data_IF_631144965027
#
_entry.id   IF_631144965027
#
_cell.length_a   1.000
_cell.length_b   1.000
_cell.length_c   1.000
_cell.angle_alpha   90.00
_cell.angle_beta   90.00
_cell.angle_gamma   90.00
#
_symmetry.space_group_name_H-M   'P 1'
#
loop_
_entity.id
_entity.type
_entity.pdbx_description
1 polymer ?
#
# COMPACT_ATOMS: atom_id res chain seq x y z
N UNK A 1 14.48 -63.66 -40.97
CA UNK A 1 13.49 -63.60 -40.18
C UNK A 1 14.06 -62.60 -39.10
N UNK A 2 13.91 -61.47 -38.88
CA UNK A 2 14.18 -60.14 -38.44
C UNK A 2 12.74 -59.51 -37.56
N UNK A 3 13.09 -59.72 -36.10
CA UNK A 3 12.11 -59.14 -35.60
C UNK A 3 12.34 -57.82 -35.15
N UNK A 4 11.65 -56.59 -35.40
CA UNK A 4 12.23 -55.36 -35.13
C UNK A 4 11.09 -54.81 -34.37
N UNK A 5 11.57 -54.71 -32.58
CA UNK A 5 10.73 -54.52 -31.61
C UNK A 5 11.51 -52.92 -31.48
N UNK A 6 10.63 -52.36 -31.93
CA UNK A 6 10.27 -50.45 -31.94
C UNK A 6 9.97 -50.42 -30.04
N UNK A 7 10.70 -49.85 -29.64
CA UNK A 7 10.34 -48.95 -28.08
C UNK A 7 9.91 -47.83 -28.32
N UNK A 8 8.24 -47.61 -27.97
CA UNK A 8 7.78 -46.82 -28.12
C UNK A 8 8.17 -45.96 -26.59
N UNK A 9 9.28 -44.90 -26.71
CA UNK A 9 9.61 -44.01 -25.66
C UNK A 9 8.36 -43.22 -25.66
N UNK A 10 7.37 -43.32 -24.16
CA UNK A 10 6.48 -42.53 -23.59
C UNK A 10 7.25 -41.69 -23.13
N UNK A 11 7.39 -40.42 -23.86
CA UNK A 11 7.53 -39.32 -22.85
C UNK A 11 6.97 -38.67 -22.07
N UNK A 12 7.11 -38.91 -20.37
CA UNK A 12 6.80 -38.42 -19.31
C UNK A 12 6.76 -37.34 -19.57
N UNK A 13 5.68 -36.23 -19.56
CA UNK A 13 5.52 -34.88 -19.14
C UNK A 13 5.83 -34.91 -17.89
N UNK A 14 7.34 -34.46 -17.53
CA UNK A 14 7.60 -34.09 -16.19
C UNK A 14 7.21 -32.55 -15.68
N UNK A 15 6.85 -32.29 -14.61
CA UNK A 15 6.15 -31.16 -13.97
C UNK A 15 7.05 -29.90 -14.52
N UNK A 16 6.93 -28.87 -14.66
CA UNK A 16 7.40 -27.74 -15.16
C UNK A 16 8.45 -26.99 -13.94
N UNK A 17 9.52 -27.48 -13.77
CA UNK A 17 10.87 -27.19 -12.75
C UNK A 17 11.13 -25.92 -13.62
N UNK A 18 11.15 -24.85 -13.80
CA UNK A 18 11.78 -23.77 -14.68
C UNK A 18 12.30 -22.94 -13.36
N UNK A 19 14.29 -23.84 -13.11
CA UNK A 19 15.35 -22.75 -12.60
C UNK A 19 15.86 -21.65 -13.38
N UNK A 20 15.88 -20.84 -12.57
CA UNK A 20 16.21 -19.68 -12.89
C UNK A 20 17.41 -19.07 -12.02
N UNK A 21 18.63 -18.12 -12.29
CA UNK A 21 19.62 -17.49 -11.43
C UNK A 21 18.72 -16.07 -11.19
N UNK A 22 18.57 -16.23 -9.69
CA UNK A 22 18.09 -14.65 -9.11
C UNK A 22 18.72 -14.35 -8.23
N UNK A 23 19.58 -13.63 -8.09
CA UNK A 23 20.24 -12.57 -7.04
C UNK A 23 21.33 -13.91 -6.65
N UNK A 24 22.22 -14.74 -7.98
CA UNK A 24 23.38 -15.41 -7.89
C UNK A 24 22.60 -17.16 -7.52
N UNK A 25 21.52 -17.10 -7.26
CA UNK A 25 21.01 -18.20 -6.95
C UNK A 25 20.30 -19.09 -7.60
N UNK A 26 19.96 -19.93 -7.03
CA UNK A 26 19.11 -21.28 -8.37
C UNK A 26 17.40 -21.57 -7.71
N UNK A 27 16.64 -20.92 -8.38
CA UNK A 27 15.43 -20.55 -7.62
C UNK A 27 14.10 -21.61 -8.37
N UNK A 28 13.40 -22.22 -7.38
CA UNK A 28 11.90 -22.78 -8.26
C UNK A 28 10.50 -21.78 -7.80
N UNK A 29 9.42 -22.32 -8.77
CA UNK A 29 8.28 -21.87 -8.75
C UNK A 29 7.66 -22.46 -7.79
N UNK A 30 6.74 -22.01 -6.59
CA UNK A 30 5.68 -22.44 -5.81
C UNK A 30 4.58 -21.80 -5.76
N UNK A 31 2.91 -22.64 -5.51
CA UNK A 31 2.16 -22.03 -5.43
C UNK A 31 1.60 -22.07 -3.91
N UNK A 32 1.32 -21.67 -3.73
CA UNK A 32 0.68 -21.21 -1.97
C UNK A 32 -0.82 -21.01 -2.16
N UNK A 33 -1.58 -21.86 -1.76
CA UNK A 33 -2.60 -21.99 -1.53
C UNK A 33 -3.47 -20.85 -0.96
N UNK A 34 -4.69 -20.18 -1.57
CA UNK A 34 -5.16 -18.94 -0.66
C UNK A 34 -6.99 -19.52 -0.84
N UNK A 35 -6.84 -20.04 0.77
CA UNK A 35 -8.18 -20.27 1.25
C UNK A 35 -9.18 -19.16 1.77
N UNK A 36 -10.35 -19.37 1.58
CA UNK A 36 -11.15 -18.81 2.45
C UNK A 36 -11.37 -19.32 3.83
N UNK A 37 -11.46 -18.51 4.74
CA UNK A 37 -11.36 -19.32 6.21
C UNK A 37 -12.19 -19.83 6.88
N UNK A 38 -13.52 -19.33 6.49
CA UNK A 38 -14.97 -19.78 7.13
C UNK A 38 -14.66 -21.57 6.57
N UNK A 39 -14.89 -21.92 5.40
CA UNK A 39 -15.08 -23.34 5.04
C UNK A 39 -13.76 -23.87 4.32
N UNK A 40 -12.42 -23.61 4.36
CA UNK A 40 -11.07 -23.85 3.19
C UNK A 40 -11.17 -23.94 2.37
N UNK A 41 -12.13 -23.50 1.55
CA UNK A 41 -12.56 -23.56 0.10
C UNK A 41 -11.18 -22.64 -0.59
N UNK A 42 -10.78 -23.36 -1.85
CA UNK A 42 -9.61 -22.96 -3.38
C UNK A 42 -10.16 -21.34 -3.34
N UNK A 43 -9.53 -20.49 -2.87
CA UNK A 43 -10.26 -19.03 -3.59
C UNK A 43 -8.91 -19.05 -4.77
N UNK A 44 -7.89 -19.30 -4.42
CA UNK A 44 -6.54 -18.90 -5.66
C UNK A 44 -5.62 -19.41 -5.18
N UNK A 45 -4.14 -19.33 -5.88
CA UNK A 45 -2.93 -19.40 -5.57
C UNK A 45 -1.99 -18.46 -6.04
N UNK A 46 -0.96 -17.83 -4.60
CA UNK A 46 -0.25 -17.20 -4.38
C UNK A 46 1.14 -17.82 -5.61
N UNK A 47 1.79 -17.67 -6.60
CA UNK A 47 3.08 -17.45 -7.41
C UNK A 47 4.03 -17.17 -6.51
N UNK A 48 4.61 -17.82 -5.94
CA UNK A 48 6.33 -17.31 -5.31
C UNK A 48 7.31 -18.37 -5.63
N UNK A 49 8.51 -17.33 -5.26
CA UNK A 49 9.79 -17.80 -5.69
C UNK A 49 10.45 -18.60 -4.39
N UNK A 50 11.04 -19.79 -4.40
CA UNK A 50 11.65 -20.20 -3.14
C UNK A 50 13.19 -20.59 -3.64
N UNK A 51 14.11 -20.61 -3.01
CA UNK A 51 15.63 -20.92 -2.92
C UNK A 51 16.10 -21.78 -2.51
N UNK A 52 17.14 -22.65 -2.73
CA UNK A 52 17.56 -23.76 -2.77
C UNK A 52 17.03 -24.77 -1.58
N UNK A 53 16.43 -25.80 -1.56
CA UNK A 53 16.40 -26.61 -0.27
C UNK A 53 17.66 -26.47 0.32
N UNK A 54 17.42 -26.63 1.85
CA UNK A 54 18.83 -26.37 3.15
C UNK A 54 19.72 -25.16 3.11
N UNK A 55 19.40 -24.43 2.21
CA UNK A 55 19.79 -22.87 2.53
C UNK A 55 18.73 -21.92 3.24
N UNK A 56 19.80 -21.12 3.62
CA UNK A 56 18.84 -19.78 4.52
C UNK A 56 17.66 -18.76 3.86
N UNK A 57 17.51 -19.30 2.61
CA UNK A 57 16.89 -18.33 1.69
C UNK A 57 15.31 -19.43 0.92
N UNK A 58 15.04 -20.43 1.50
CA UNK A 58 14.57 -21.48 1.00
C UNK A 58 13.33 -21.37 0.99
N UNK A 59 12.79 -20.20 2.11
CA UNK A 59 11.05 -19.67 2.20
C UNK A 59 11.46 -18.80 1.13
N UNK A 60 9.82 -18.37 0.26
CA UNK A 60 9.36 -17.20 -0.57
C UNK A 60 9.93 -15.62 0.76
N UNK A 61 9.19 -16.03 1.99
CA UNK A 61 9.91 -14.72 2.84
C UNK A 61 11.30 -14.35 2.74
N UNK A 62 12.08 -15.64 3.21
CA UNK A 62 13.71 -15.03 3.31
C UNK A 62 14.18 -14.81 1.95
N UNK A 63 13.96 -15.40 0.97
CA UNK A 63 14.48 -14.46 -0.26
C UNK A 63 13.80 -13.35 -1.06
N UNK A 64 12.41 -13.03 -0.58
CA UNK A 64 12.20 -11.71 -1.12
C UNK A 64 12.48 -10.71 -0.28
N UNK A 65 13.00 -10.99 1.23
CA UNK A 65 13.76 -9.97 1.79
C UNK A 65 15.30 -10.09 1.88
N UNK A 66 15.29 -11.25 0.95
CA UNK A 66 17.11 -11.11 0.69
C UNK A 66 17.68 -9.81 -0.43
N UNK A 67 16.27 -9.83 -1.48
CA UNK A 67 16.42 -9.50 -2.64
C UNK A 67 16.07 -8.16 -2.29
N UNK A 68 15.16 -7.30 -1.27
CA UNK A 68 15.37 -6.47 -0.72
C UNK A 68 16.54 -5.66 0.08
N UNK A 69 17.17 -6.56 1.02
CA UNK A 69 18.13 -6.51 1.23
C UNK A 69 19.56 -5.73 0.59
N UNK A 70 19.60 -6.55 -0.45
CA UNK A 70 20.55 -6.46 -1.66
C UNK A 70 20.24 -5.36 -2.84
N UNK A 71 19.00 -4.87 -2.43
CA UNK A 71 18.52 -3.53 -3.46
C UNK A 71 18.08 -4.09 -4.67
N UNK A 72 17.67 -5.38 -5.15
CA UNK A 72 17.68 -6.61 -6.47
C UNK A 72 16.16 -6.69 -6.28
N UNK A 73 15.06 -6.12 -6.12
CA UNK A 73 14.10 -6.15 -5.94
C UNK A 73 13.18 -6.16 -7.36
N UNK A 74 13.64 -5.23 -8.05
CA UNK A 74 13.22 -5.13 -9.22
C UNK A 74 13.45 -6.36 -10.46
N UNK A 75 14.49 -6.98 -10.35
CA UNK A 75 14.87 -8.05 -10.32
C UNK A 75 14.74 -9.28 -10.24
N UNK A 76 14.37 -9.45 -9.65
CA UNK A 76 13.64 -10.41 -8.59
C UNK A 76 12.11 -10.65 -9.04
N UNK A 77 11.50 -9.34 -9.52
CA UNK A 77 10.26 -9.41 -9.46
C UNK A 77 10.28 -9.47 -11.39
N UNK A 78 11.38 -9.38 -11.93
CA UNK A 78 11.23 -9.11 -12.99
C UNK A 78 11.29 -10.91 -13.87
N UNK A 79 12.47 -11.67 -12.84
CA UNK A 79 12.39 -13.18 -12.94
C UNK A 79 10.95 -13.70 -12.40
N UNK A 80 10.07 -13.30 -11.71
CA UNK A 80 9.21 -13.64 -11.20
C UNK A 80 8.17 -13.83 -11.85
N UNK A 81 7.89 -12.77 -12.64
CA UNK A 81 7.12 -12.39 -13.78
C UNK A 81 7.49 -13.00 -15.11
N UNK A 82 8.68 -13.07 -15.16
CA UNK A 82 9.09 -13.93 -16.35
C UNK A 82 8.14 -15.48 -16.26
N UNK A 83 8.62 -15.83 -15.27
CA UNK A 83 8.51 -17.55 -14.61
C UNK A 83 6.60 -17.56 -14.77
N UNK A 84 5.85 -16.58 -14.18
CA UNK A 84 5.03 -16.46 -14.40
C UNK A 84 3.72 -16.43 -15.42
N UNK A 85 4.59 -16.26 -16.36
CA UNK A 85 4.01 -15.96 -18.02
C UNK A 85 4.11 -17.89 -18.17
N UNK A 86 4.90 -18.72 -17.98
CA UNK A 86 4.78 -20.02 -18.63
C UNK A 86 4.26 -20.65 -17.31
N UNK A 87 4.06 -20.06 -16.42
CA UNK A 87 2.66 -21.31 -15.57
C UNK A 87 1.50 -20.84 -15.68
N UNK A 88 1.38 -19.53 -16.09
CA UNK A 88 -0.19 -18.38 -17.13
C UNK A 88 -0.55 -19.09 -18.71
N UNK A 89 0.29 -19.60 -18.82
CA UNK A 89 0.39 -20.10 -20.38
C UNK A 89 -0.46 -22.03 -19.94
N UNK A 90 -0.10 -22.48 -19.14
CA UNK A 90 -1.07 -23.78 -19.01
C UNK A 90 -2.42 -23.47 -18.66
N UNK A 91 -3.42 -24.64 -19.33
CA UNK A 91 -4.67 -24.75 -19.26
C UNK A 91 -5.08 -24.51 -17.36
N UNK A 92 -4.29 -24.21 -16.25
CA UNK A 92 -4.46 -23.99 -14.86
C UNK A 92 -4.92 -22.90 -15.00
N UNK A 93 -4.30 -22.39 -15.23
CA UNK A 93 -4.76 -20.49 -14.92
C UNK A 93 -6.00 -20.10 -15.48
N UNK A 94 -6.35 -20.88 -16.20
CA UNK A 94 -8.16 -20.59 -16.88
C UNK A 94 -8.92 -20.86 -15.65
N UNK A 95 -8.78 -22.07 -14.53
CA UNK A 95 -9.63 -22.10 -13.39
C UNK A 95 -9.55 -22.42 -12.34
N UNK A 96 -7.55 -21.99 -12.13
CA UNK A 96 -6.97 -21.19 -10.71
C UNK A 96 -6.74 -19.93 -10.94
N UNK A 97 -7.36 -19.44 -10.17
CA UNK A 97 -6.55 -17.57 -10.23
C UNK A 97 -5.34 -17.63 -9.09
N UNK A 98 -4.49 -16.95 -10.17
CA UNK A 98 -3.17 -17.20 -9.93
C UNK A 98 -2.50 -14.86 -9.03
N UNK A 99 -2.42 -15.41 -7.95
CA UNK A 99 -1.96 -14.03 -7.80
C UNK A 99 -0.48 -13.91 -7.78
N UNK A 100 0.19 -12.71 -8.56
CA UNK A 100 1.42 -12.45 -8.86
C UNK A 100 1.57 -11.41 -8.20
N UNK A 101 2.28 -11.06 -7.20
CA UNK A 101 2.45 -9.86 -6.18
C UNK A 101 3.98 -9.52 -6.76
N UNK A 102 3.50 -8.01 -7.28
CA UNK A 102 5.02 -7.13 -7.66
C UNK A 102 4.82 -6.04 -7.08
N UNK A 103 6.30 -6.01 -6.37
CA UNK A 103 6.44 -4.74 -5.25
C UNK A 103 6.35 -3.34 -6.34
N UNK A 104 6.06 -2.32 -5.62
CA UNK A 104 5.74 -1.17 -6.25
C UNK A 104 7.01 -0.53 -6.93
N UNK A 105 8.41 -0.73 -5.88
CA UNK A 105 9.37 -0.48 -6.69
C UNK A 105 9.71 -0.80 -7.85
N UNK A 106 9.31 -2.21 -8.50
CA UNK A 106 9.78 -2.89 -9.40
C UNK A 106 8.65 -2.56 -10.80
N UNK A 107 8.94 -1.04 -10.75
CA UNK A 107 8.45 -0.44 -11.86
C UNK A 107 8.55 -0.68 -13.15
N UNK A 108 10.07 -0.87 -13.49
CA UNK A 108 10.34 -1.26 -14.98
C UNK A 108 10.06 -2.73 -14.93
N UNK A 109 9.83 -3.71 -14.44
CA UNK A 109 9.56 -5.12 -14.65
C UNK A 109 7.81 -4.73 -15.24
N UNK A 110 7.18 -3.91 -14.87
CA UNK A 110 5.90 -4.13 -15.11
C UNK A 110 5.62 -3.05 -16.33
N UNK A 111 6.50 -2.40 -16.71
CA UNK A 111 6.63 -2.02 -18.33
C UNK A 111 7.06 -3.06 -18.90
N UNK A 112 7.22 -3.82 -18.84
CA UNK A 112 8.92 -4.75 -19.84
C UNK A 112 7.86 -5.25 -21.30
N UNK A 113 8.28 -5.06 -21.86
CA UNK A 113 7.40 -5.07 -23.64
C UNK A 113 7.14 -7.03 -23.58
N UNK A 114 5.75 -7.33 -23.61
CA UNK A 114 5.07 -8.41 -23.68
C UNK A 114 3.99 -8.68 -22.66
N UNK A 115 3.99 -7.90 -21.52
CA UNK A 115 3.44 -7.70 -21.06
C UNK A 115 1.54 -7.23 -21.51
N UNK A 116 1.92 -6.51 -22.42
CA UNK A 116 0.82 -5.63 -22.94
C UNK A 116 -0.15 -6.74 -23.77
N UNK A 117 0.51 -7.80 -24.13
CA UNK A 117 -0.47 -8.93 -24.74
C UNK A 117 -0.65 -9.79 -24.03
N UNK A 118 -0.62 -10.56 -22.69
CA UNK A 118 -1.03 -11.08 -21.74
C UNK A 118 -2.30 -10.45 -21.02
N UNK A 119 -2.56 -9.34 -21.35
CA UNK A 119 -4.13 -8.34 -20.40
C UNK A 119 -4.85 -9.25 -19.85
N UNK A 120 -5.90 -10.27 -20.84
CA UNK A 120 -6.77 -11.27 -20.47
C UNK A 120 -6.26 -12.08 -18.65
N UNK A 121 -5.43 -12.58 -18.84
CA UNK A 121 -4.77 -13.48 -17.63
C UNK A 121 -4.04 -12.53 -16.88
N UNK A 122 -3.62 -11.84 -17.16
CA UNK A 122 -2.84 -10.81 -15.90
C UNK A 122 -3.70 -10.03 -15.03
N UNK A 123 -4.82 -10.02 -15.17
CA UNK A 123 -5.64 -9.32 -14.27
C UNK A 123 -5.66 -9.45 -12.85
N UNK A 124 -4.72 -10.14 -12.38
CA UNK A 124 -4.37 -10.91 -11.20
C UNK A 124 -2.85 -10.30 -10.91
N UNK A 125 -2.33 -9.43 -11.62
CA UNK A 125 -0.97 -9.03 -11.00
C UNK A 125 -1.23 -8.05 -10.35
N UNK A 126 -1.19 -8.37 -8.68
CA UNK A 126 -1.35 -7.41 -7.58
C UNK A 126 0.05 -6.66 -7.14
N UNK A 127 -0.03 -4.81 -7.15
CA UNK A 127 1.05 -4.44 -7.28
C UNK A 127 0.79 -4.52 -5.46
N UNK A 128 1.84 -4.59 -4.65
CA UNK A 128 2.19 -4.67 -3.12
C UNK A 128 2.87 -3.42 -2.85
N UNK A 129 2.70 -2.80 -2.14
CA UNK A 129 2.84 -1.92 -1.31
C UNK A 129 3.21 -1.94 -0.29
N UNK A 130 4.77 -1.65 0.48
CA UNK A 130 4.88 -1.63 2.44
C UNK A 130 4.71 -0.42 2.62
N UNK A 131 4.74 -0.46 3.98
CA UNK A 131 4.66 0.68 4.30
C UNK A 131 5.57 1.72 4.46
N UNK A 132 6.52 1.09 4.53
CA UNK A 132 8.31 1.99 4.39
C UNK A 132 8.57 2.47 3.06
N UNK A 133 8.03 1.73 2.34
CA UNK A 133 8.43 2.50 0.83
C UNK A 133 7.39 3.78 0.61
N UNK A 134 6.41 3.85 1.07
CA UNK A 134 5.36 4.83 0.87
C UNK A 134 5.86 6.22 1.93
N UNK A 135 6.06 5.62 3.13
CA UNK A 135 6.57 6.53 4.39
C UNK A 135 7.88 7.43 3.77
N UNK A 136 9.08 6.53 2.95
CA UNK A 136 10.34 7.02 2.82
C UNK A 136 10.46 8.16 1.32
N UNK A 137 9.23 7.45 0.11
CA UNK A 137 9.11 8.06 -0.47
C UNK A 137 7.93 8.12 -1.22
N UNK A 138 7.07 8.89 -0.67
CA UNK A 138 5.70 9.02 -0.85
C UNK A 138 5.11 9.03 -2.87
N UNK A 139 6.01 10.27 -3.15
CA UNK A 139 6.13 10.94 -4.25
C UNK A 139 6.25 9.67 -5.24
N UNK A 140 6.60 8.73 -5.36
CA UNK A 140 7.08 7.70 -6.72
C UNK A 140 6.01 6.30 -5.95
N UNK A 141 5.53 6.19 -4.62
CA UNK A 141 4.64 5.14 -4.27
C UNK A 141 3.45 5.43 -4.47
N UNK A 142 3.30 6.62 -4.61
CA UNK A 142 1.76 7.25 -4.95
C UNK A 142 1.68 7.70 -6.49
N UNK A 143 2.75 8.00 -7.16
CA UNK A 143 2.79 7.62 -9.06
C UNK A 143 2.55 6.38 -9.42
N UNK A 144 3.39 5.23 -8.51
CA UNK A 144 2.95 3.91 -8.89
C UNK A 144 1.48 3.37 -8.72
N UNK A 145 1.32 3.49 -7.39
CA UNK A 145 -0.71 3.47 -7.36
C UNK A 145 -1.39 3.52 -8.33
N UNK A 146 -1.42 5.08 -8.77
CA UNK A 146 -1.87 5.67 -10.26
C UNK A 146 -2.36 5.07 -11.19
N UNK A 147 -0.90 5.10 -11.49
CA UNK A 147 -0.26 4.21 -13.09
C UNK A 147 -0.86 2.75 -13.08
N UNK A 148 -1.11 2.23 -11.97
CA UNK A 148 -1.32 0.47 -11.64
C UNK A 148 -2.69 0.55 -11.74
N UNK A 149 -3.55 1.48 -11.06
CA UNK A 149 -4.82 1.71 -11.08
C UNK A 149 -5.16 2.58 -12.84
N UNK A 150 -4.86 2.77 -13.24
CA UNK A 150 -5.07 3.19 -14.86
C UNK A 150 -5.23 2.02 -15.16
N UNK A 151 -4.05 1.27 -15.45
CA UNK A 151 -3.90 -0.18 -15.97
C UNK A 151 -4.68 -1.06 -15.84
N UNK A 152 -5.92 -0.89 -14.57
CA UNK A 152 -6.87 -1.74 -14.33
C UNK A 152 -6.30 -2.83 -13.16
N UNK A 153 -5.04 -2.49 -12.60
CA UNK A 153 -4.44 -3.57 -11.48
C UNK A 153 -5.10 -3.26 -10.28
N UNK A 154 -4.76 -4.64 -9.77
CA UNK A 154 -5.38 -4.17 -7.62
C UNK A 154 -4.10 -4.12 -7.29
N UNK A 155 -4.60 -3.12 -6.32
CA UNK A 155 -3.18 -2.33 -5.54
C UNK A 155 -3.45 -3.37 -3.70
N UNK A 156 -2.36 -4.11 -3.19
CA UNK A 156 -2.38 -4.68 -2.42
C UNK A 156 -1.36 -3.55 -1.19
N UNK A 157 -1.55 -3.60 0.03
CA UNK A 157 -1.06 -3.27 0.95
C UNK A 157 -0.45 -4.14 2.24
N UNK A 158 0.57 -4.34 1.94
CA UNK A 158 1.67 -5.40 2.29
C UNK A 158 1.85 -4.92 3.81
N UNK A 159 2.55 -6.53 4.82
CA UNK A 159 3.00 -6.39 6.02
C UNK A 159 2.15 -5.04 7.07
N UNK A 160 0.42 -5.11 6.74
CA UNK A 160 -0.35 -4.63 7.42
C UNK A 160 -0.20 -5.28 8.97
N UNK A 161 0.00 -4.68 10.33
CA UNK A 161 0.45 -5.26 11.51
C UNK A 161 1.58 -5.17 11.91
N UNK A 162 2.72 -5.32 11.21
CA UNK A 162 3.71 -5.30 11.35
C UNK A 162 4.57 -4.47 12.39
N UNK A 163 3.97 -2.82 12.19
CA UNK A 163 4.27 -1.87 13.47
C UNK A 163 3.12 -1.52 13.16
N UNK A 164 2.64 -0.38 14.27
CA UNK A 164 1.54 0.58 14.66
C UNK A 164 1.51 1.42 13.49
N UNK A 165 2.15 1.36 12.61
CA UNK A 165 1.97 2.75 11.31
C UNK A 165 1.57 2.55 10.14
N UNK A 166 1.34 1.27 9.57
CA UNK A 166 1.08 0.40 8.54
C UNK A 166 -0.17 0.99 8.16
N UNK A 167 -1.05 0.28 9.22
CA UNK A 167 -2.52 1.11 9.33
C UNK A 167 -3.05 2.41 9.23
N UNK A 168 -1.94 3.21 9.20
CA UNK A 168 -2.24 4.60 8.62
C UNK A 168 -2.63 4.57 7.03
N UNK A 169 -1.87 3.97 6.71
CA UNK A 169 -2.00 4.02 5.28
C UNK A 169 -2.68 3.63 4.19
N UNK A 170 -3.89 3.01 5.17
CA UNK A 170 -4.80 2.60 4.39
C UNK A 170 -5.88 3.33 3.87
N UNK A 171 -5.76 4.55 4.38
CA UNK A 171 -6.87 5.79 3.93
C UNK A 171 -6.49 6.44 2.97
N UNK A 172 -4.41 6.19 2.97
CA UNK A 172 -3.75 6.98 1.79
C UNK A 172 -3.90 6.37 0.54
N UNK A 173 -3.49 4.67 0.81
CA UNK A 173 -3.31 4.11 -0.36
C UNK A 173 -4.58 3.71 -1.11
N UNK A 174 -5.11 3.13 -0.31
CA UNK A 174 -6.74 2.60 -0.67
C UNK A 174 -7.01 1.53 -1.11
N UNK A 175 -5.96 0.42 -0.37
CA UNK A 175 -5.94 -0.84 -1.08
C UNK A 175 -6.79 -1.97 -1.75
N UNK A 176 -7.34 -2.25 -2.22
CA UNK A 176 -8.07 -3.51 -2.95
C UNK A 176 -7.71 -4.66 -2.06
N UNK A 177 -6.86 -5.29 -1.68
CA UNK A 177 -6.11 -6.37 -0.53
C UNK A 177 -5.64 -5.67 0.23
N UNK A 178 -5.52 -6.37 1.25
CA UNK A 178 -4.47 -5.76 2.72
C UNK A 178 -4.39 -7.05 2.70
N UNK A 179 -3.19 -7.11 2.91
CA UNK A 179 -2.49 -8.40 3.58
C UNK A 179 -1.87 -8.16 4.93
N UNK A 180 -2.06 -8.93 5.71
CA UNK A 180 -1.58 -8.60 7.26
C UNK A 180 -0.51 -9.74 7.62
N UNK A 181 0.67 -9.08 7.86
CA UNK A 181 1.89 -9.53 8.75
C UNK A 181 1.45 -10.67 9.35
N UNK A 182 2.18 -12.10 9.39
CA UNK A 182 2.00 -13.15 10.53
C UNK A 182 2.53 -12.46 11.61
N UNK A 183 3.08 -11.83 11.93
CA UNK A 183 3.11 -11.24 13.19
C UNK A 183 2.02 -10.78 14.10
N UNK A 184 0.92 -10.28 13.53
CA UNK A 184 -0.38 -9.76 13.92
C UNK A 184 -1.07 -10.74 14.28
N UNK A 185 -0.97 -11.79 14.06
CA UNK A 185 -1.79 -13.02 14.58
C UNK A 185 -0.77 -13.51 15.55
N UNK A 186 0.41 -13.68 15.75
CA UNK A 186 1.32 -13.84 16.92
C UNK A 186 1.26 -13.21 18.04
N UNK A 187 1.05 -11.94 17.98
CA UNK A 187 0.59 -10.90 19.20
C UNK A 187 -0.78 -10.49 19.41
N UNK A 188 -1.24 -11.52 18.76
CA UNK A 188 -2.79 -11.07 19.36
C UNK A 188 -3.58 -10.78 20.64
N UNK A 189 -2.83 -10.75 21.52
CA UNK A 189 -3.03 -10.47 22.91
C UNK A 189 -2.69 -9.25 23.53
N UNK A 190 -1.63 -8.08 22.46
CA UNK A 190 -1.18 -6.95 22.41
C UNK A 190 -2.16 -5.87 21.94
N UNK A 191 -2.28 -4.51 23.01
CA UNK A 191 -3.36 -3.22 22.87
C UNK A 191 -2.79 -3.06 21.51
N UNK A 192 -1.84 -3.04 20.58
CA UNK A 192 -1.68 -2.23 19.77
C UNK A 192 -2.11 -3.45 18.58
N UNK A 193 -3.04 -4.48 18.89
CA UNK A 193 -3.33 -5.09 17.58
C UNK A 193 -4.78 -4.96 17.85
N UNK A 194 -5.62 -4.38 18.65
CA UNK A 194 -6.80 -3.80 18.77
C UNK A 194 -7.41 -2.61 17.86
N UNK A 195 -5.91 -1.52 18.12
CA UNK A 195 -6.07 -0.57 17.02
C UNK A 195 -6.12 -1.10 15.71
N UNK A 196 -5.67 -1.84 15.30
CA UNK A 196 -4.93 -2.28 14.10
C UNK A 196 -6.47 -2.94 13.48
N UNK A 197 -6.84 -3.95 14.50
CA UNK A 197 -7.96 -4.18 13.91
C UNK A 197 -9.48 -3.25 13.96
N UNK A 198 -9.95 -2.63 14.25
CA UNK A 198 -10.37 -1.77 14.20
C UNK A 198 -10.27 -1.07 12.97
N UNK A 199 -8.86 0.06 13.04
CA UNK A 199 -8.63 0.27 11.69
C UNK A 199 -9.16 -0.35 10.18
N UNK A 200 -8.52 -2.12 10.23
CA UNK A 200 -9.41 -2.90 9.60
C UNK A 200 -10.57 -2.73 9.25
N UNK A 201 -11.34 -2.82 10.52
CA UNK A 201 -12.92 -3.03 10.47
C UNK A 201 -13.18 -1.84 9.57
N UNK A 202 -13.10 -0.51 10.14
CA UNK A 202 -13.40 0.52 9.49
C UNK A 202 -13.44 1.06 8.35
N UNK A 203 -12.12 0.25 7.65
CA UNK A 203 -11.93 0.62 5.83
C UNK A 203 -12.03 -0.13 5.15
N UNK A 204 -12.60 -1.92 5.92
CA UNK A 204 -13.48 -2.73 5.03
C UNK A 204 -14.77 -2.51 4.91
N UNK A 205 -15.29 -1.96 5.66
CA UNK A 205 -16.76 -2.07 6.41
C UNK A 205 -17.65 -0.97 5.24
N UNK A 206 -16.27 0.12 4.59
CA UNK A 206 -16.56 1.20 3.62
C UNK A 206 -15.86 0.74 2.55
N UNK A 207 -15.19 0.26 1.94
CA UNK A 207 -14.19 -0.11 1.14
C UNK A 207 -15.10 -1.13 0.21
N UNK A 208 -15.32 -2.45 1.39
CA UNK A 208 -15.71 -3.78 0.80
C UNK A 208 -14.13 -4.62 0.30
N UNK A 209 -12.71 -3.64 0.71
CA UNK A 209 -11.78 -4.29 0.66
C UNK A 209 -12.02 -5.98 1.08
N UNK A 210 -10.70 -6.84 0.52
CA UNK A 210 -10.61 -8.05 1.01
C UNK A 210 -9.28 -8.04 2.28
N UNK A 211 -9.54 -9.19 2.97
CA UNK A 211 -8.04 -8.57 4.36
C UNK A 211 -7.70 -10.37 3.87
N UNK A 212 -6.51 -10.65 3.71
CA UNK A 212 -5.90 -11.42 2.95
C UNK A 212 -4.81 -12.39 4.32
N UNK A 213 -4.83 -12.62 5.20
CA UNK A 213 -4.09 -12.79 6.45
C UNK A 213 -3.20 -13.87 5.96
N UNK A 214 -1.57 -13.91 6.28
CA UNK A 214 -0.15 -14.33 6.26
C UNK A 214 -0.02 -15.05 7.71
N UNK A 215 0.62 -16.63 7.09
CA UNK A 215 0.96 -17.13 8.81
C UNK A 215 -0.46 -18.06 9.29
N UNK A 216 -0.72 -18.15 8.88
CA UNK A 216 -2.26 -19.03 9.03
C UNK A 216 -1.76 -20.72 8.92
N UNK A 217 -0.65 -20.83 10.33
CA UNK A 217 0.06 -22.53 10.15
C UNK A 217 -0.51 -22.96 11.29
N UNK A 218 -1.73 -22.89 11.56
CA UNK A 218 -2.52 -23.49 12.34
C UNK A 218 -3.74 -23.30 12.36
N UNK A 219 -4.68 -24.26 12.89
CA UNK A 219 -6.37 -24.00 13.23
C UNK A 219 -6.49 -22.83 14.13
N UNK A 220 -5.71 -21.96 14.87
CA UNK A 220 -5.62 -21.57 15.96
C UNK A 220 -5.34 -19.91 15.25
N UNK A 221 -4.20 -20.14 14.46
CA UNK A 221 -3.93 -18.99 13.90
C UNK A 221 -5.17 -18.58 12.96
N UNK A 222 -5.68 -19.61 12.02
CA UNK A 222 -7.05 -19.59 11.21
C UNK A 222 -8.00 -18.70 11.68
N UNK A 223 -8.42 -19.18 13.29
CA UNK A 223 -9.31 -18.77 14.05
C UNK A 223 -8.76 -16.98 14.39
N UNK A 224 -7.66 -17.00 14.96
CA UNK A 224 -7.11 -15.42 15.35
C UNK A 224 -7.26 -15.20 13.50
N UNK A 225 -7.18 -15.06 12.90
CA UNK A 225 -7.63 -14.46 11.63
C UNK A 225 -8.36 -14.25 11.23
N UNK A 226 -9.70 -15.01 11.35
CA UNK A 226 -10.74 -14.61 11.22
C UNK A 226 -11.49 -13.73 12.25
N UNK A 227 -10.92 -13.37 13.47
CA UNK A 227 -11.63 -12.44 14.83
C UNK A 227 -10.66 -11.48 14.46
N UNK A 228 -10.00 -11.17 13.12
CA UNK A 228 -9.15 -10.01 12.82
C UNK A 228 -10.01 -9.31 11.45
N UNK A 229 -11.09 -9.96 11.41
CA UNK A 229 -11.85 -9.83 9.71
C UNK A 229 -11.10 -10.56 8.74
N UNK A 230 -10.28 -11.36 8.85
CA UNK A 230 -9.65 -11.78 7.66
C UNK A 230 -10.59 -12.64 6.61
N UNK A 231 -10.92 -12.55 5.49
CA UNK A 231 -11.81 -13.37 4.42
C UNK A 231 -10.91 -14.68 4.30
N UNK A 232 -9.93 -14.34 3.84
CA UNK A 232 -8.75 -15.63 2.84
C UNK A 232 -7.33 -15.55 3.45
N UNK A 233 -6.93 -16.54 3.57
CA UNK A 233 -5.73 -16.87 4.37
C UNK A 233 -4.37 -17.63 3.50
N UNK A 234 -3.16 -17.67 4.06
CA UNK A 234 -2.19 -18.36 3.46
C UNK A 234 -1.54 -18.98 4.19
N UNK A 235 -0.38 -19.96 4.27
CA UNK A 235 -0.08 -20.66 5.47
C UNK A 235 0.39 -21.74 5.44
N UNK A 236 0.82 -22.53 6.44
CA UNK A 236 1.27 -23.62 7.03
C UNK A 236 0.12 -24.86 7.01
N UNK A 237 -0.98 -24.44 7.48
CA UNK A 237 -1.72 -24.77 7.39
C UNK A 237 -2.64 -25.58 6.20
N UNK A 238 -2.04 -24.50 4.65
CA UNK A 238 -2.36 -24.93 3.41
C UNK A 238 -1.14 -24.79 3.02
N UNK A 239 -0.18 -25.60 2.49
CA UNK A 239 1.34 -26.00 1.92
C UNK A 239 0.81 -25.93 0.93
N UNK A 240 2.43 -24.99 0.32
CA UNK A 240 2.52 -24.73 -0.86
C UNK A 240 2.60 -25.74 -1.60
N UNK A 241 2.46 -25.76 -2.89
CA UNK A 241 2.64 -26.99 -4.11
C UNK A 241 3.55 -26.67 -5.43
N UNK A 242 4.75 -27.26 -5.66
CA UNK A 242 5.23 -27.42 -7.02
C UNK A 242 4.32 -27.03 -8.01
N UNK A 243 3.67 -28.04 -8.27
CA UNK A 243 2.70 -28.51 -9.45
C UNK A 243 0.99 -27.71 -8.99
N UNK A 244 0.29 -26.70 -9.09
CA UNK A 244 -0.72 -26.06 -9.15
C UNK A 244 -1.99 -26.94 -10.14
N UNK A 245 -2.30 -27.77 -10.74
CA UNK A 245 -2.93 -28.96 -11.51
C UNK A 245 -3.16 -29.37 -10.20
N UNK A 246 -2.14 -29.72 -9.30
CA UNK A 246 -2.75 -30.60 -7.94
C UNK A 246 -3.99 -29.91 -7.17
N UNK A 247 -3.79 -28.41 -7.14
CA UNK A 247 -5.22 -27.95 -6.24
C UNK A 247 -6.43 -27.63 -7.26
N UNK A 248 -6.73 -28.35 -8.25
CA UNK A 248 -7.66 -28.40 -9.14
C UNK A 248 -8.73 -29.70 -8.98
N UNK A 249 -8.21 -30.16 -8.01
CA UNK A 249 -8.89 -32.02 -7.52
C UNK A 249 -10.12 -31.04 -6.70
N UNK A 250 -10.49 -30.16 -6.41
CA UNK A 250 -11.52 -29.53 -5.28
C UNK A 250 -11.98 -28.18 -6.53
N UNK A 251 -13.63 -27.65 -5.84
CA UNK A 251 -13.86 -26.91 -6.51
C UNK A 251 -13.36 -25.20 -5.96
N UNK A 252 -12.99 -24.65 -7.27
CA UNK A 252 -12.20 -23.28 -6.65
C UNK A 252 -13.39 -22.44 -6.70
N UNK A 253 -13.97 -21.31 -5.71
CA UNK A 253 -14.52 -20.36 -5.58
C UNK A 253 -13.38 -18.87 -5.41
N UNK A 254 -13.25 -18.64 -6.35
CA UNK A 254 -12.63 -17.10 -6.74
C UNK A 254 -12.56 -16.02 -5.76
N UNK A 255 -11.41 -15.63 -5.55
CA UNK A 255 -11.54 -14.54 -4.48
C UNK A 255 -11.80 -13.19 -5.46
N UNK A 256 -11.86 -12.69 -5.13
CA UNK A 256 -12.66 -11.03 -6.32
C UNK A 256 -11.27 -10.47 -6.82
N UNK A 257 -11.53 -10.09 -7.94
CA UNK A 257 -10.45 -9.82 -8.80
C UNK A 257 -11.20 -8.25 -9.75
N UNK A 258 -12.25 -7.53 -8.92
CA UNK A 258 -12.16 -6.37 -9.45
C UNK A 258 -11.76 -5.29 -8.83
N UNK A 259 -11.00 -4.13 -9.18
CA UNK A 259 -10.44 -2.69 -8.11
C UNK A 259 -11.81 -2.40 -6.81
N UNK A 260 -11.86 -1.96 -5.92
CA UNK A 260 -13.20 -1.64 -5.61
C UNK A 260 -12.67 0.18 -5.27
N UNK A 261 -11.90 0.39 -6.08
CA UNK A 261 -11.77 1.82 -6.48
C UNK A 261 -12.10 2.07 -7.44
N UNK A 262 -12.99 2.81 -8.46
CA UNK A 262 -12.66 3.24 -9.39
C UNK A 262 -12.54 4.65 -9.87
N UNK A 263 -12.51 5.62 -9.28
CA UNK A 263 -12.23 6.57 -9.73
C UNK A 263 -10.65 7.06 -9.40
N UNK A 264 -10.29 7.66 -10.56
CA UNK A 264 -8.58 7.74 -10.84
C UNK A 264 -8.22 9.25 -9.68
N UNK A 265 -7.46 9.27 -8.97
CA UNK A 265 -7.55 10.56 -8.04
C UNK A 265 -6.89 11.42 -8.69
N UNK A 266 -7.78 12.72 -8.91
CA UNK A 266 -7.04 13.63 -9.90
C UNK A 266 -5.66 14.31 -9.94
N UNK A 267 -5.17 14.23 -10.86
CA UNK A 267 -3.74 14.49 -10.98
C UNK A 267 -2.98 15.90 -10.78
N UNK A 268 -4.42 17.16 -10.90
CA UNK A 268 -3.62 18.81 -10.64
C UNK A 268 -4.65 19.35 -9.78
N UNK A 269 -3.66 19.76 -9.03
CA UNK A 269 -4.52 20.73 -8.00
C UNK A 269 -3.76 21.05 -6.85
N UNK A 270 -4.20 22.20 -6.09
CA UNK A 270 -3.87 22.46 -4.68
C UNK A 270 -4.95 21.81 -3.24
N UNK A 271 -4.53 21.64 -2.61
CA UNK A 271 -5.73 21.33 -1.28
C UNK A 271 -7.20 22.32 -1.82
N UNK A 272 -6.86 23.85 -1.68
CA UNK A 272 -7.51 24.70 -1.58
C UNK A 272 -8.64 24.89 -2.83
N UNK A 273 -7.70 24.50 -4.14
CA UNK A 273 -8.57 24.35 -5.52
C UNK A 273 -9.18 23.12 -5.26
N UNK A 274 -9.02 22.19 -4.84
CA UNK A 274 -9.77 20.75 -4.88
C UNK A 274 -11.22 21.14 -4.58
N UNK A 275 -10.90 21.81 -2.89
CA UNK A 275 -12.44 21.73 -2.52
C UNK A 275 -13.24 23.25 -2.22
N UNK A 276 -12.43 23.91 -2.97
CA UNK A 276 -13.67 25.60 -3.15
C UNK A 276 -13.99 25.21 -4.62
N UNK A 277 -13.88 24.40 -5.25
CA UNK A 277 -15.14 24.40 -6.52
C UNK A 277 -16.30 23.52 -5.93
N UNK A 278 -16.31 22.88 -4.69
CA UNK A 278 -17.57 22.28 -4.64
C UNK A 278 -18.22 22.52 -3.08
N UNK A 279 -17.17 23.62 -2.56
CA UNK A 279 -17.31 23.77 -1.63
C UNK A 279 -17.82 25.44 -1.05
N UNK A 280 -18.85 25.53 0.06
CA UNK A 280 -18.67 27.00 0.12
C UNK A 280 -17.32 27.65 1.22
N UNK A 281 -17.07 28.68 0.33
CA UNK A 281 -15.63 29.31 0.70
C UNK A 281 -16.37 30.58 1.87
N UNK A 282 -15.45 30.37 2.42
CA UNK A 282 -15.43 31.18 4.16
C UNK A 282 -14.20 32.31 4.08
N UNK A 283 -14.59 33.63 4.76
CA UNK A 283 -13.59 34.66 4.93
C UNK A 283 -13.36 34.60 6.40
N UNK A 284 -11.98 34.71 6.80
CA UNK A 284 -11.60 34.42 8.57
C UNK A 284 -10.33 35.08 8.42
N UNK A 285 -9.88 35.45 9.73
CA UNK A 285 -8.53 36.18 10.14
C UNK A 285 -7.69 35.17 10.33
N UNK A 286 -5.92 35.27 9.97
CA UNK A 286 -5.24 34.36 10.33
C UNK A 286 -5.39 33.76 12.29
N UNK A 287 -5.81 34.72 12.76
CA UNK A 287 -5.97 34.40 14.33
C UNK A 287 -7.33 33.20 14.91
N UNK A 288 -8.14 33.57 13.87
CA UNK A 288 -9.07 32.19 13.88
C UNK A 288 -8.56 30.78 13.38
N UNK A 289 -8.02 31.08 11.84
CA UNK A 289 -7.32 29.92 11.26
C UNK A 289 -6.53 29.24 12.36
N UNK A 290 -5.63 29.98 13.18
CA UNK A 290 -4.80 29.17 14.18
C UNK A 290 -5.61 28.46 14.97
N UNK A 291 -6.56 28.70 15.43
CA UNK A 291 -7.41 27.70 16.40
C UNK A 291 -8.24 27.05 16.05
N UNK A 292 -8.93 27.01 14.33
CA UNK A 292 -9.31 25.94 13.57
C UNK A 292 -8.27 24.89 13.74
N UNK A 293 -7.47 24.82 13.14
CA UNK A 293 -5.87 24.02 12.55
C UNK A 293 -5.21 23.65 13.93
N UNK A 294 -4.76 24.10 15.14
CA UNK A 294 -5.54 23.48 16.54
C UNK A 294 -5.73 22.46 17.45
N UNK A 295 -7.36 23.27 16.78
CA UNK A 295 -8.35 21.95 16.98
C UNK A 295 -8.13 21.02 16.43
N UNK A 296 -7.76 20.80 15.26
CA UNK A 296 -7.68 19.75 14.05
C UNK A 296 -6.78 19.18 14.81
N UNK A 297 -5.37 19.41 15.04
CA UNK A 297 -4.32 18.91 15.46
C UNK A 297 -4.68 18.10 17.03
N UNK A 298 -5.59 18.60 17.68
CA UNK A 298 -5.90 18.12 18.89
C UNK A 298 -6.89 17.00 18.78
N UNK A 299 -7.57 17.26 17.78
CA UNK A 299 -9.08 16.19 17.56
C UNK A 299 -8.03 14.99 17.23
N UNK A 300 -7.15 14.80 16.28
CA UNK A 300 -5.89 13.75 15.37
C UNK A 300 -5.36 13.59 16.47
N UNK A 301 -5.03 13.99 17.71
CA UNK A 301 -4.03 13.32 18.00
C UNK A 301 -4.72 12.37 19.33
N UNK A 302 -5.78 12.55 19.29
CA UNK A 302 -6.79 11.49 20.46
C UNK A 302 -7.30 10.61 19.46
N UNK A 303 -7.16 10.35 17.91
CA UNK A 303 -7.62 9.53 17.25
C UNK A 303 -6.47 8.27 17.10
N UNK A 304 -5.48 8.95 17.49
CA UNK A 304 -4.41 7.37 17.65
C UNK A 304 -3.49 7.26 16.20
N UNK A 305 -2.24 5.96 16.27
CA UNK A 305 -1.56 5.81 15.47
C UNK A 305 -1.88 5.52 13.98
N UNK A 306 -3.20 5.33 13.80
CA UNK A 306 -3.80 4.83 12.53
C UNK A 306 -3.89 6.26 11.60
N UNK A 307 -3.70 7.62 12.29
CA UNK A 307 -3.62 8.55 11.71
C UNK A 307 -2.52 9.38 11.07
N UNK A 308 -3.12 9.63 9.88
CA UNK A 308 -1.71 10.61 9.12
C UNK A 308 -2.33 12.39 9.60
N UNK A 309 -0.95 13.40 9.98
CA UNK A 309 -1.49 14.62 9.43
C UNK A 309 -0.55 15.20 8.40
N UNK A 310 -0.83 15.78 7.76
CA UNK A 310 0.05 17.07 6.98
C UNK A 310 -0.72 18.12 7.37
N UNK A 311 0.75 19.34 7.04
CA UNK A 311 0.50 20.48 7.01
C UNK A 311 1.51 21.22 5.87
N UNK A 312 1.22 22.35 5.57
CA UNK A 312 1.59 23.65 4.79
C UNK A 312 2.06 24.07 5.12
N UNK A 313 2.94 25.22 5.31
CA UNK A 313 3.05 26.84 6.23
C UNK A 313 3.88 27.74 5.61
N UNK A 314 3.66 27.93 3.82
CA UNK A 314 3.95 29.11 3.14
C UNK A 314 5.25 29.28 3.27
N UNK A 315 6.15 29.39 4.08
CA UNK A 315 7.19 30.03 4.30
C UNK A 315 7.94 29.14 5.82
N UNK A 316 8.81 28.37 6.16
CA UNK A 316 9.56 27.83 6.98
C UNK A 316 9.71 28.76 8.60
N UNK A 317 9.57 29.94 8.03
CA UNK A 317 9.51 31.04 9.72
C UNK A 317 8.40 31.36 10.28
N UNK A 318 6.65 30.40 9.47
CA UNK A 318 5.65 30.40 9.63
C UNK A 318 5.84 28.93 10.29
N UNK A 319 6.56 27.94 10.90
CA UNK A 319 7.03 26.79 11.39
C UNK A 319 8.08 27.18 12.68
N UNK A 320 7.40 27.86 13.62
CA UNK A 320 7.68 28.57 14.93
C UNK A 320 8.26 27.77 15.82
N UNK A 321 8.85 27.58 17.11
CA UNK A 321 9.43 26.93 18.14
C UNK A 321 7.88 26.45 18.76
N UNK A 322 7.34 27.34 19.02
CA UNK A 322 5.70 26.87 19.19
C UNK A 322 5.11 25.67 18.92
N UNK A 323 5.35 25.67 17.33
CA UNK A 323 4.53 24.99 16.45
C UNK A 323 5.37 23.75 16.17
N UNK A 324 6.56 23.76 16.01
CA UNK A 324 7.59 22.42 16.46
C UNK A 324 7.27 21.53 17.46
N UNK A 325 7.45 22.45 18.28
CA UNK A 325 7.23 21.65 19.61
C UNK A 325 5.97 20.74 20.03
N UNK A 326 4.77 21.71 19.58
CA UNK A 326 3.23 21.26 19.26
C UNK A 326 2.94 19.92 17.71
N UNK A 327 4.06 19.83 16.92
CA UNK A 327 4.04 18.43 16.00
C UNK A 327 5.01 17.31 16.36
N UNK A 328 5.97 18.29 17.10
CA UNK A 328 6.69 16.63 17.78
C UNK A 328 5.56 15.77 18.47
N UNK A 329 4.94 16.91 19.46
CA UNK A 329 4.12 16.19 20.18
C UNK A 329 2.85 15.05 19.44
N UNK A 330 2.36 16.12 18.59
CA UNK A 330 1.43 14.97 17.74
C UNK A 330 2.08 14.00 16.62
N UNK A 331 3.04 13.84 16.32
CA UNK A 331 4.05 13.11 15.84
C UNK A 331 4.43 11.58 17.10
N UNK A 332 4.31 11.63 18.12
CA UNK A 332 4.26 10.68 19.16
C UNK A 332 3.05 9.35 18.59
N UNK A 333 1.91 10.53 18.60
CA UNK A 333 0.27 10.18 18.90
C UNK A 333 -0.01 9.08 17.70
N UNK A 334 0.12 9.84 16.68
CA UNK A 334 -0.24 9.79 15.13
C UNK A 334 0.25 8.73 14.73
N UNK A 335 0.52 7.94 13.27
CA UNK A 335 1.37 7.27 12.57
C UNK A 335 2.17 7.95 11.69
N UNK A 336 1.79 8.94 11.15
CA UNK A 336 2.39 9.88 10.14
C UNK A 336 2.33 11.33 10.58
N UNK A 337 3.05 12.00 10.41
CA UNK A 337 3.46 13.78 10.44
C UNK A 337 4.47 14.29 9.40
N UNK A 338 3.87 14.86 8.71
CA UNK A 338 4.25 15.52 7.48
C UNK A 338 4.24 16.99 7.64
N UNK A 339 5.08 17.85 6.91
CA UNK A 339 5.56 19.64 6.68
C UNK A 339 5.74 20.06 5.92
N UNK A 340 5.22 20.55 5.10
CA UNK A 340 5.96 21.22 3.59
C UNK A 340 6.01 22.94 3.88
N UNK A 341 6.83 23.57 3.48
CA UNK A 341 6.77 24.65 3.30
C UNK A 341 8.10 25.65 2.58
N UNK A 342 8.10 26.63 1.86
CA UNK A 342 9.61 27.03 1.33
C UNK A 342 10.25 27.32 2.45
N UNK A 343 11.77 27.23 2.36
CA UNK A 343 13.03 26.98 3.07
C UNK A 343 13.11 25.90 3.95
N UNK A 344 12.28 25.34 4.02
CA UNK A 344 12.32 23.32 4.64
C UNK A 344 13.33 23.06 4.06
N UNK A 345 14.19 21.79 4.85
CA UNK A 345 15.07 20.98 4.48
C UNK A 345 14.28 19.45 4.28
N UNK A 346 14.68 18.69 3.45
CA UNK A 346 14.39 17.46 3.84
C UNK A 346 15.06 16.82 5.03
N UNK A 347 14.20 16.55 6.09
CA UNK A 347 14.53 15.98 7.20
C UNK A 347 13.74 15.09 8.29
N UNK A 348 13.64 14.60 8.91
CA UNK A 348 13.49 13.89 9.84
C UNK A 348 13.32 14.69 11.26
N UNK A 349 12.32 15.35 11.71
CA UNK A 349 12.76 16.04 12.80
C UNK A 349 11.49 15.66 14.19
N UNK A 350 12.39 14.53 15.07
CA UNK A 350 11.99 13.26 15.48
C UNK A 350 11.05 12.79 15.16
N UNK A 351 9.71 12.51 14.74
CA UNK A 351 9.16 11.68 13.60
C UNK A 351 8.19 12.21 13.11
N UNK A 352 8.56 13.79 12.76
CA UNK A 352 7.67 14.57 11.78
C UNK A 352 8.50 14.97 10.65
N UNK A 353 8.45 13.88 9.34
CA UNK A 353 8.95 14.18 8.45
C UNK A 353 9.19 15.71 7.61
N UNK A 354 9.73 16.38 7.21
CA UNK A 354 9.98 17.74 6.48
C UNK A 354 10.07 17.59 5.20
N UNK A 355 9.62 18.36 4.29
CA UNK A 355 10.01 18.49 2.91
C UNK A 355 9.78 19.74 2.71
N UNK A 356 11.03 20.17 1.79
CA UNK A 356 10.54 21.94 0.93
C UNK A 356 9.43 21.66 0.01
N UNK A 357 9.19 23.13 -0.57
CA UNK A 357 7.72 23.71 -1.18
C UNK A 357 8.86 24.01 -2.87
N UNK A 358 8.85 23.86 -3.48
CA UNK A 358 9.69 25.08 -4.63
C UNK A 358 8.76 26.41 -3.94
N UNK A 359 9.17 27.59 -4.17
CA UNK A 359 8.94 28.57 -4.33
C UNK A 359 7.84 28.80 -5.51
N UNK A 360 8.29 28.30 -6.70
CA UNK A 360 7.26 28.54 -7.91
C UNK A 360 5.57 27.91 -7.90
N UNK A 361 5.72 27.06 -6.77
CA UNK A 361 4.78 26.40 -6.54
C UNK A 361 3.00 26.97 -6.06
N UNK A 362 1.75 26.70 -6.50
CA UNK A 362 0.56 27.84 -6.35
C UNK A 362 0.36 27.26 -4.68
N UNK A 363 0.84 26.15 -4.21
CA UNK A 363 0.67 25.88 -2.79
C UNK A 363 1.64 27.09 -1.70
N UNK A 364 2.17 27.14 -2.07
CA UNK A 364 3.07 28.50 -1.44
C UNK A 364 2.24 29.66 -0.50
N UNK A 365 0.90 29.74 -1.19
CA UNK A 365 -0.34 30.73 -0.93
C UNK A 365 -1.13 30.14 -0.27
N UNK A 366 -0.96 28.91 -0.12
CA UNK A 366 -1.73 28.21 1.00
C UNK A 366 -1.57 27.48 2.52
N UNK A 367 -2.45 27.68 3.14
CA UNK A 367 -2.58 27.64 4.71
C UNK A 367 -3.25 25.95 4.58
N UNK A 368 -2.74 25.02 4.86
CA UNK A 368 -3.64 23.54 4.79
C UNK A 368 -2.97 22.91 6.11
N UNK A 369 -4.09 22.50 7.11
CA UNK A 369 -3.53 20.85 7.61
C UNK A 369 -4.96 19.52 7.09
N UNK A 370 -4.52 18.75 7.02
CA UNK A 370 -4.61 17.51 6.30
C UNK A 370 -4.79 16.59 7.59
N UNK A 371 -5.89 15.66 7.99
CA UNK A 371 -5.66 14.79 8.79
C UNK A 371 -7.01 13.47 8.42
N UNK A 372 -6.16 12.40 8.25
CA UNK A 372 -6.57 11.33 7.17
C UNK A 372 -6.69 9.78 7.99
N UNK A 373 -7.38 9.22 7.94
CA UNK A 373 -7.15 8.03 8.76
C UNK A 373 -8.33 7.03 8.93
N UNK A 374 -8.63 5.70 9.14
CA UNK A 374 -9.96 4.75 8.63
C UNK A 374 -11.04 5.25 9.38
N UNK A 375 -10.93 5.85 10.81
CA UNK A 375 -12.37 6.54 11.10
C UNK A 375 -12.34 8.23 10.90
N UNK A 376 -11.63 8.48 10.16
CA UNK A 376 -11.81 10.04 10.52
C UNK A 376 -11.27 10.51 9.36
N UNK A 377 -11.73 11.78 8.41
CA UNK A 377 -11.40 12.46 7.28
C UNK A 377 -11.57 13.87 7.55
N UNK A 378 -10.83 15.34 8.27
CA UNK A 378 -10.99 16.40 8.13
C UNK A 378 -9.80 17.57 7.13
N UNK A 379 -10.38 18.01 6.53
CA UNK A 379 -9.28 19.02 6.53
C UNK A 379 -9.59 20.53 6.23
N UNK A 380 -8.96 21.57 6.48
CA UNK A 380 -8.53 22.75 6.78
C UNK A 380 -7.45 23.45 5.60
N UNK A 381 -8.56 23.80 4.46
CA UNK A 381 -7.21 24.88 3.18
C UNK A 381 -7.61 26.86 3.82
N UNK A 382 -6.87 27.08 3.08
CA UNK A 382 -6.93 28.44 3.48
C UNK A 382 -5.89 29.37 2.26
N UNK A 383 -6.47 30.13 1.47
CA UNK A 383 -5.76 31.10 0.59
C UNK A 383 -5.54 32.34 1.49
N UNK A 384 -3.95 32.86 1.17
CA UNK A 384 -3.85 33.62 1.56
C UNK A 384 -4.36 34.99 0.66
N UNK A 385 -4.85 36.10 1.56
CA UNK A 385 -5.38 37.00 0.08
C UNK A 385 -4.23 38.38 0.50
N UNK A 386 -3.26 38.10 1.02
CA UNK A 386 -1.94 39.22 0.90
C UNK A 386 -2.54 40.47 1.73
N UNK A 387 -3.64 40.59 2.75
CA UNK A 387 -3.69 42.27 2.21
C UNK A 387 -2.07 42.43 3.53
N UNK A 388 -2.56 44.19 3.38
CA UNK A 388 -1.37 45.07 4.40
C UNK A 388 -2.12 45.10 5.78
N UNK A 389 -3.11 44.09 6.65
CA UNK A 389 -2.99 44.35 7.69
C UNK A 389 -1.69 43.84 8.61
N UNK A 390 -2.12 44.18 10.24
CA UNK A 390 -1.70 43.28 11.53
C UNK A 390 -1.72 41.99 10.95
N UNK A 391 -0.37 41.37 11.37
CA UNK A 391 -0.34 39.81 11.13
C UNK A 391 -1.67 39.04 11.38
N UNK A 392 -1.79 38.91 12.50
CA UNK A 392 -2.62 38.05 13.14
C UNK A 392 -4.59 38.58 12.70
N UNK A 393 -4.20 39.73 11.99
CA UNK A 393 -5.96 40.00 11.27
C UNK A 393 -5.70 40.08 9.95
N UNK A 394 -4.59 39.66 9.38
CA UNK A 394 -4.52 39.54 7.80
C UNK A 394 -5.79 38.07 7.37
N UNK A 395 -6.16 38.43 6.50
CA UNK A 395 -7.48 37.66 6.14
C UNK A 395 -6.94 36.37 4.85
N UNK A 396 -8.05 35.50 5.05
CA UNK A 396 -7.96 34.02 4.47
C UNK A 396 -9.48 34.16 3.82
N UNK A 397 -9.10 33.47 2.27
CA UNK A 397 -10.59 32.68 2.00
C UNK A 397 -9.92 31.22 2.42
N UNK A 398 -11.25 30.53 3.05
CA UNK A 398 -11.09 29.32 3.42
C UNK A 398 -12.05 28.35 3.55
N UNK A 399 -11.75 26.73 3.60
CA UNK A 399 -12.68 25.93 3.35
C UNK A 399 -12.46 25.14 4.67
N UNK A 400 -13.44 24.62 5.08
CA UNK A 400 -13.15 23.53 6.19
C UNK A 400 -13.89 22.07 5.74
N UNK A 401 -13.69 20.79 5.33
CA UNK A 401 -14.50 19.89 5.16
C UNK A 401 -14.19 18.86 5.59
N UNK A 402 -15.33 17.57 6.14
CA UNK A 402 -14.74 16.35 6.31
C UNK A 402 -15.25 15.44 5.54
N UNK A 403 -15.70 15.50 3.73
CA UNK A 403 -15.61 14.83 2.72
C UNK A 403 -14.21 13.93 2.34
N UNK A 404 -14.23 12.84 3.03
CA UNK A 404 -12.88 11.92 2.44
C UNK A 404 -12.28 11.87 1.16
N UNK A 405 -13.26 11.74 0.37
CA UNK A 405 -12.52 11.71 -0.99
C UNK A 405 -11.56 13.36 -1.21
N UNK A 406 -12.08 14.14 -0.80
CA UNK A 406 -11.49 15.18 -0.88
C UNK A 406 -10.38 15.45 -0.46
N UNK A 407 -10.41 15.14 1.01
CA UNK A 407 -9.30 14.93 1.75
C UNK A 407 -7.99 14.01 1.54
N UNK A 408 -8.73 12.72 1.03
CA UNK A 408 -7.34 11.78 0.65
C UNK A 408 -6.89 12.64 -0.96
N UNK A 409 -7.63 13.20 -1.86
CA UNK A 409 -6.89 13.72 -2.86
C UNK A 409 -6.10 15.17 -2.41
N UNK A 410 -6.26 15.88 -1.59
CA UNK A 410 -5.63 16.40 -0.98
C UNK A 410 -3.87 16.22 -0.28
N UNK A 411 -4.51 14.95 0.51
CA UNK A 411 -3.30 14.49 0.58
C UNK A 411 -1.97 13.85 -0.34
N UNK A 412 -2.66 13.46 -1.23
CA UNK A 412 -1.87 13.19 -2.38
C UNK A 412 -1.60 14.39 -3.20
N UNK A 413 -2.20 15.08 -3.07
CA UNK A 413 -1.98 16.46 -3.75
C UNK A 413 -0.54 17.74 -2.82
N UNK A 414 -0.40 17.21 -1.55
CA UNK A 414 0.84 17.40 -0.72
C UNK A 414 1.68 16.58 -1.12
N UNK A 415 1.25 15.19 -0.78
CA UNK A 415 2.85 14.10 -0.81
C UNK A 415 3.58 13.76 -2.25
N UNK A 416 3.08 14.43 -3.41
CA UNK A 416 3.54 14.04 -3.95
C UNK A 416 4.47 15.24 -4.47
N UNK A 417 4.12 16.48 -3.54
CA UNK A 417 5.44 17.37 -4.00
C UNK A 417 6.74 17.11 -2.78
N UNK A 418 6.96 15.99 -2.51
CA UNK A 418 8.18 15.51 -1.42
C UNK A 418 9.21 15.19 -2.95
N UNK A 419 10.22 15.74 -2.52
CA UNK A 419 11.15 15.71 -3.64
C UNK A 419 11.80 14.03 -3.78
N UNK A 420 11.15 13.51 -4.95
CA UNK A 420 12.47 12.30 -5.35
C UNK A 420 13.47 12.17 -4.83
N UNK A 421 13.84 11.10 -4.26
CA UNK A 421 15.55 10.96 -3.93
C UNK A 421 16.21 10.39 -4.97
N UNK A 422 16.73 11.27 -6.01
CA UNK A 422 17.34 10.83 -7.27
C UNK A 422 18.41 9.40 -6.65
N UNK A 423 17.91 8.53 -7.01
CA UNK A 423 18.73 6.96 -7.01
C UNK A 423 19.73 7.24 -8.34
#
# INVERSE_FOLDING_TARGET
MAYDTSNGSTSSNSPITQFSDVIGLEVSMQFAPIRRLDDHALAGAELQLRGPDNSSLCSAHALRRASQLMQQRSEFDSHKLAMSRTALACTVADRLPLLVAVDSASRAALNAPGIEGATRNLQRIVITVDSASVLTDPHNSLAVIREARAGGRLIALDGVGIDRHSATLLSLVEPDIIITSAELLSKAAYFEVGTTVHALGAYVERSNAIILAEGVDSESSRLAAITIGATYGTGELYPAVDDPSSLLSEPVVAMPDSPVWSDPIPEVGTPYSIVSAHSRIRRGTKRLLIQLSKSLEAQTATSGSSMLVLGTFQQAEHFTASTTARWRHLADTVGFAGVYGVGLSVMLDGKVQHAPLDPGDDLVNEWTVVTLGPHHAAMLSARDLHDNGPDLERTFDFVQTYDRTAVTQAAHSILRRYPTTNS
#
